data_IF_607281904698
#
_entry.id   IF_607281904698
#
_cell.length_a   1.000
_cell.length_b   1.000
_cell.length_c   1.000
_cell.angle_alpha   90.00
_cell.angle_beta   90.00
_cell.angle_gamma   90.00
#
_symmetry.space_group_name_H-M   'P 1'
#
loop_
_entity.id
_entity.type
_entity.pdbx_description
1 polymer ?
#
# COMPACT_ATOMS: atom_id res chain seq x y z
N UNK A 1 5.81 16.44 12.44
CA UNK A 1 6.09 17.24 11.06
C UNK A 1 7.35 17.26 10.99
N UNK A 2 7.89 16.86 10.09
CA UNK A 2 9.31 16.90 9.76
C UNK A 2 9.39 17.90 8.47
N UNK A 3 10.43 18.85 8.77
CA UNK A 3 10.94 19.35 7.93
C UNK A 3 12.03 18.92 7.01
N UNK A 4 12.25 18.68 5.66
CA UNK A 4 13.38 18.01 5.04
C UNK A 4 14.34 19.71 4.06
N UNK A 5 15.20 20.51 4.78
CA UNK A 5 15.76 21.77 3.98
C UNK A 5 15.90 21.69 2.59
N UNK A 6 16.71 20.03 2.44
CA UNK A 6 17.38 20.29 1.07
C UNK A 6 16.35 19.74 -0.24
N UNK A 7 15.68 19.52 0.18
CA UNK A 7 14.10 18.75 -0.57
C UNK A 7 13.05 20.19 -0.96
N UNK A 8 13.31 20.96 -0.05
CA UNK A 8 11.95 21.96 0.96
C UNK A 8 10.25 21.17 0.82
N UNK A 9 10.63 19.84 1.78
CA UNK A 9 9.53 19.16 1.85
C UNK A 9 9.44 19.05 3.35
N UNK A 10 8.08 19.04 3.59
CA UNK A 10 7.21 18.56 4.71
C UNK A 10 6.42 17.71 5.05
N UNK A 11 6.86 16.42 5.94
CA UNK A 11 6.33 15.38 5.52
C UNK A 11 5.39 15.61 7.17
N UNK A 12 4.23 15.13 6.80
CA UNK A 12 3.25 15.21 8.49
C UNK A 12 2.77 13.42 8.33
N UNK A 13 3.52 12.84 9.99
CA UNK A 13 3.02 11.67 10.10
C UNK A 13 1.75 11.56 11.85
N UNK A 14 0.66 10.66 11.11
CA UNK A 14 0.19 10.67 12.75
C UNK A 14 0.19 9.15 12.59
N UNK A 15 0.00 8.45 13.73
CA UNK A 15 -0.33 6.70 13.74
C UNK A 15 -2.24 7.02 14.29
N UNK A 16 -2.72 6.24 13.66
CA UNK A 16 -4.05 6.38 13.89
C UNK A 16 -4.48 5.03 15.24
N UNK A 17 -5.70 5.30 15.92
CA UNK A 17 -5.69 4.43 17.12
C UNK A 17 -5.49 3.25 16.59
N UNK A 18 -6.03 2.73 15.30
CA UNK A 18 -6.17 0.76 15.21
C UNK A 18 -3.98 0.75 14.71
N UNK A 19 -3.50 1.55 15.34
CA UNK A 19 -1.82 1.66 14.84
C UNK A 19 -1.15 1.97 13.89
N UNK A 20 -2.04 2.20 12.64
CA UNK A 20 -1.61 2.15 11.12
C UNK A 20 -0.70 3.64 11.34
N UNK A 21 0.38 3.87 10.72
CA UNK A 21 0.78 4.51 10.23
C UNK A 21 0.57 5.77 9.03
N UNK A 22 0.27 7.08 9.13
CA UNK A 22 -0.31 7.78 8.20
C UNK A 22 0.82 8.71 7.83
N UNK A 23 1.53 8.76 6.87
CA UNK A 23 2.76 9.65 6.47
C UNK A 23 2.17 10.32 5.35
N UNK A 24 1.75 12.02 4.91
CA UNK A 24 1.55 12.69 3.78
C UNK A 24 2.69 13.93 3.76
N UNK A 25 2.98 14.17 2.44
CA UNK A 25 3.92 15.03 1.85
C UNK A 25 3.40 15.48 0.69
N UNK A 26 3.30 16.70 1.43
CA UNK A 26 2.52 17.81 -0.12
C UNK A 26 3.81 18.12 -1.08
N UNK A 27 3.14 18.29 -2.35
CA UNK A 27 3.36 18.50 -3.83
C UNK A 27 2.62 19.96 -4.10
N UNK A 28 3.07 20.84 -3.87
CA UNK A 28 2.33 22.37 -4.18
C UNK A 28 3.09 22.06 -5.50
N UNK A 29 1.98 22.73 -6.96
CA UNK A 29 2.21 22.44 -8.27
C UNK A 29 2.62 21.04 -8.70
N UNK A 30 2.09 19.86 -8.35
CA UNK A 30 1.73 18.72 -9.02
C UNK A 30 0.38 18.56 -9.15
N UNK A 31 0.10 18.15 -10.49
CA UNK A 31 -1.33 17.54 -10.37
C UNK A 31 -1.58 16.40 -9.93
N UNK A 32 -0.78 15.39 -10.07
CA UNK A 32 -0.35 13.77 -9.76
C UNK A 32 -0.18 14.16 -8.41
N UNK A 33 -1.54 13.09 -8.33
CA UNK A 33 -1.65 12.32 -6.54
C UNK A 33 -1.47 10.89 -6.30
N UNK A 34 -0.74 10.63 -5.37
CA UNK A 34 -0.02 9.27 -5.63
C UNK A 34 0.08 8.99 -3.56
N UNK A 35 -0.87 7.26 -3.42
CA UNK A 35 -1.07 7.05 -2.20
C UNK A 35 0.00 5.60 -2.80
N UNK A 36 0.48 5.45 -1.35
CA UNK A 36 0.72 3.87 -0.76
C UNK A 36 0.09 3.31 0.42
N UNK A 37 -0.55 1.96 0.17
CA UNK A 37 -0.56 1.10 1.76
C UNK A 37 0.45 0.12 1.56
N UNK A 38 0.92 0.04 2.33
CA UNK A 38 2.11 -0.98 2.67
C UNK A 38 2.33 -1.97 4.03
N UNK A 39 2.41 -2.82 3.87
CA UNK A 39 2.39 -4.16 5.09
C UNK A 39 3.47 -4.48 5.09
N UNK A 40 4.27 -4.65 6.43
CA UNK A 40 5.32 -5.31 6.58
C UNK A 40 5.02 -7.03 6.78
N UNK A 41 5.32 -7.27 5.71
CA UNK A 41 5.02 -9.03 5.03
C UNK A 41 5.07 -9.29 3.53
N UNK A 42 6.33 -9.73 3.59
CA UNK A 42 6.39 -10.10 2.10
C UNK A 42 7.38 -11.91 1.89
N UNK A 43 7.98 -12.07 1.22
CA UNK A 43 8.33 -13.23 0.83
C UNK A 43 9.59 -14.32 1.74
N UNK A 44 10.01 -13.20 2.74
CA UNK A 44 10.42 -13.84 3.89
C UNK A 44 9.88 -14.49 4.94
N UNK A 45 8.62 -13.85 5.32
CA UNK A 45 7.57 -14.16 6.70
C UNK A 45 6.90 -15.47 5.99
N UNK A 46 7.35 -16.38 5.93
CA UNK A 46 7.28 -18.04 6.19
C UNK A 46 6.62 -18.74 7.61
N UNK A 47 7.10 -17.53 8.47
CA UNK A 47 6.44 -18.31 9.62
C UNK A 47 6.29 -16.97 10.83
N UNK A 48 5.34 -17.38 11.09
CA UNK A 48 4.53 -16.19 12.52
C UNK A 48 3.68 -16.51 12.81
N UNK A 49 3.04 -15.72 13.86
CA UNK A 49 1.64 -15.81 14.40
C UNK A 49 0.53 -14.94 14.21
N UNK A 50 -0.21 -15.22 14.31
CA UNK A 50 -1.91 -13.98 13.64
C UNK A 50 -3.07 -14.83 14.17
N UNK A 51 -3.74 -14.03 14.99
CA UNK A 51 -4.61 -14.17 16.16
C UNK A 51 -4.52 -15.27 17.30
N UNK A 52 -3.23 -15.40 17.33
CA UNK A 52 -2.93 -16.21 18.78
C UNK A 52 -2.50 -17.21 18.04
N UNK A 53 -2.55 -17.26 16.73
CA UNK A 53 -1.89 -19.31 16.04
C UNK A 53 -0.55 -18.81 15.21
N UNK A 54 0.11 -19.67 15.35
CA UNK A 54 1.50 -19.91 14.61
C UNK A 54 0.97 -20.60 12.79
N UNK A 55 1.80 -19.82 12.35
CA UNK A 55 1.24 -20.11 10.46
C UNK A 55 2.76 -20.46 10.24
N UNK A 56 2.82 -21.51 9.11
CA UNK A 56 4.03 -22.02 8.19
C UNK A 56 3.31 -21.83 6.49
N UNK A 57 3.90 -20.98 5.81
CA UNK A 57 3.68 -20.45 4.56
C UNK A 57 5.10 -20.77 3.96
N UNK A 58 4.51 -20.92 2.13
CA UNK A 58 5.78 -21.15 1.08
C UNK A 58 5.94 -19.52 1.01
N UNK A 59 6.83 -18.87 0.72
CA UNK A 59 7.93 -18.03 -0.14
C UNK A 59 7.08 -17.36 -0.61
N UNK A 60 6.55 -17.98 -1.39
CA UNK A 60 5.12 -17.63 -2.47
C UNK A 60 3.68 -17.02 -1.50
N UNK A 61 3.32 -17.26 -0.47
CA UNK A 61 2.40 -16.21 -0.12
C UNK A 61 2.07 -15.13 0.26
N UNK A 62 3.05 -14.21 0.24
CA UNK A 62 3.19 -12.87 0.06
C UNK A 62 2.51 -12.09 -1.25
N UNK A 63 2.79 -12.94 -2.25
CA UNK A 63 2.91 -12.82 -3.54
C UNK A 63 1.52 -13.10 -4.04
N UNK A 64 1.22 -14.24 -3.67
CA UNK A 64 0.14 -14.68 -3.96
C UNK A 64 -1.07 -14.11 -3.71
N UNK A 65 -0.89 -13.17 -2.12
CA UNK A 65 -2.25 -12.32 -1.19
C UNK A 65 -2.52 -11.44 -2.10
N UNK A 66 -0.88 -10.65 -2.78
CA UNK A 66 -1.11 -9.76 -3.80
C UNK A 66 -1.91 -9.68 -4.75
N UNK A 67 -1.76 -10.57 -5.28
CA UNK A 67 -2.40 -10.82 -6.62
C UNK A 67 -4.15 -11.31 -6.25
N UNK A 68 -4.38 -12.06 -5.40
CA UNK A 68 -5.74 -11.61 -4.60
C UNK A 68 -6.69 -10.90 -4.09
N UNK A 69 -5.64 -9.46 -3.72
CA UNK A 69 -6.55 -8.35 -3.21
C UNK A 69 -7.05 -7.78 -4.29
N UNK A 70 -6.67 -8.07 -5.49
CA UNK A 70 -7.30 -7.25 -6.56
C UNK A 70 -8.47 -8.09 -7.11
N UNK A 71 -8.75 -9.29 -6.35
CA UNK A 71 -10.14 -9.87 -6.74
C UNK A 71 -11.06 -9.45 -6.10
N UNK A 72 -12.27 -9.28 -6.06
CA UNK A 72 -13.82 -8.64 -5.49
C UNK A 72 -14.29 -10.24 -5.57
N UNK A 73 -14.86 -10.01 -3.77
CA UNK A 73 -15.93 -11.66 -3.89
C UNK A 73 -16.97 -11.82 -5.22
N UNK A 74 -17.11 -10.53 -5.91
CA UNK A 74 -18.82 -10.41 -6.90
C UNK A 74 -17.51 -10.69 -8.16
N UNK A 75 -16.10 -10.90 -8.49
CA UNK A 75 -15.87 -11.23 -9.39
C UNK A 75 -15.09 -10.16 -10.27
N UNK A 76 -15.74 -9.02 -9.91
CA UNK A 76 -14.75 -7.77 -10.43
C UNK A 76 -13.26 -7.14 -9.88
N UNK A 77 -12.82 -6.43 -10.59
CA UNK A 77 -11.25 -6.58 -10.47
C UNK A 77 -10.70 -5.07 -10.17
N UNK A 78 -10.26 -5.02 -8.65
CA UNK A 78 -9.94 -3.64 -8.47
C UNK A 78 -9.32 -2.50 -9.47
N UNK A 79 -8.36 -2.79 -10.33
CA UNK A 79 -7.50 -2.39 -11.25
C UNK A 79 -8.74 -1.75 -11.88
N UNK A 80 -9.59 -2.55 -12.78
CA UNK A 80 -10.37 -1.99 -13.49
C UNK A 80 -11.49 -0.66 -12.93
N UNK A 81 -11.85 -1.02 -11.70
CA UNK A 81 -12.50 -0.01 -10.44
C UNK A 81 -11.49 1.29 -10.42
N UNK A 82 -10.27 1.18 -9.92
CA UNK A 82 -9.65 2.37 -10.48
C UNK A 82 -9.81 2.52 -11.94
N UNK A 83 -9.51 2.36 -13.14
CA UNK A 83 -9.11 2.93 -14.34
C UNK A 83 -10.51 3.51 -14.67
N UNK A 84 -11.84 2.80 -14.35
CA UNK A 84 -12.90 3.84 -14.72
C UNK A 84 -12.72 5.01 -13.82
N UNK A 85 -12.25 5.12 -12.73
CA UNK A 85 -12.18 6.27 -12.27
C UNK A 85 -11.22 7.76 -12.80
N UNK A 86 -10.27 7.38 -13.79
CA UNK A 86 -9.18 7.52 -14.27
C UNK A 86 -8.02 7.81 -13.60
N UNK A 87 -7.81 6.80 -12.75
CA UNK A 87 -6.97 6.01 -11.78
C UNK A 87 -5.82 5.04 -12.19
N UNK A 88 -4.45 5.17 -11.73
CA UNK A 88 -3.82 3.91 -12.24
C UNK A 88 -3.56 3.23 -10.70
N UNK A 89 -3.60 1.26 -11.00
CA UNK A 89 -3.32 1.07 -9.66
C UNK A 89 -2.30 -0.11 -9.99
N UNK A 90 -1.38 -0.41 -9.01
CA UNK A 90 -0.38 -1.69 -8.86
C UNK A 90 -0.08 -2.18 -7.64
N UNK A 91 0.65 -2.95 -7.93
CA UNK A 91 1.20 -3.55 -6.23
C UNK A 91 2.32 -4.27 -6.51
N UNK A 92 3.39 -4.36 -5.61
CA UNK A 92 4.45 -5.73 -5.43
C UNK A 92 5.05 -6.07 -4.48
N UNK A 93 5.09 -6.81 -4.34
CA UNK A 93 6.04 -8.15 -3.03
C UNK A 93 7.58 -8.06 -3.34
N UNK A 94 7.71 -7.68 -2.05
CA UNK A 94 9.25 -7.80 -2.19
C UNK A 94 9.75 -8.88 -0.71
N UNK A 95 10.89 -8.84 -0.37
CA UNK A 95 11.38 -9.54 0.62
C UNK A 95 10.60 -9.44 2.01
N UNK A 96 10.63 -8.18 2.70
CA UNK A 96 10.09 -7.73 3.70
C UNK A 96 8.37 -7.11 3.59
N UNK A 97 8.22 -7.07 2.52
CA UNK A 97 7.10 -6.05 2.50
C UNK A 97 5.87 -5.46 1.08
N UNK A 98 4.75 -5.85 0.92
CA UNK A 98 4.23 -5.75 -0.29
C UNK A 98 3.51 -4.67 0.40
N UNK A 99 3.28 -3.34 -1.27
CA UNK A 99 3.05 -2.23 -1.14
C UNK A 99 1.99 -2.43 -2.33
N UNK A 100 1.00 -2.11 -1.94
CA UNK A 100 -0.09 -1.53 -2.88
C UNK A 100 -0.27 -0.03 -3.24
N UNK A 101 -0.41 0.63 -4.53
CA UNK A 101 -0.26 1.98 -4.72
C UNK A 101 -1.34 2.42 -5.80
N UNK A 102 -1.61 3.64 -5.97
CA UNK A 102 -2.86 4.29 -7.24
C UNK A 102 -1.96 5.71 -7.22
N UNK A 103 -2.11 6.06 -8.47
CA UNK A 103 -1.95 7.71 -8.95
C UNK A 103 -3.33 7.99 -9.47
N UNK A 104 -3.51 9.49 -9.75
CA UNK A 104 -4.79 10.23 -10.22
C UNK A 104 -4.83 11.40 -9.93
N UNK A 105 -4.90 12.15 -11.04
CA UNK A 105 -5.11 13.78 -11.13
C UNK A 105 -6.26 13.74 -10.40
N UNK A 106 -7.34 13.66 -10.44
CA UNK A 106 -8.68 13.87 -10.14
C UNK A 106 -9.25 13.06 -9.29
N UNK A 107 -10.05 12.55 -8.84
CA UNK A 107 -10.82 12.08 -7.38
C UNK A 107 -10.18 11.38 -6.39
N UNK A 108 -9.15 12.10 -5.97
CA UNK A 108 -8.33 11.50 -4.43
C UNK A 108 -8.79 11.60 -3.48
#
# INVERSE_FOLDING_TARGET
>A
MNYYPRLDEQVYRRVLPNGLALEVVKKPGFAKKQAYFVTDFGSIHTHFRFEGKEHRVPAGIAHYLEHKMFDLPDGRDVSAEFAALGASSNAFTSYDMTAYYFSCTDHF
#
